data_IF_825049364364
#
_entry.id   IF_825049364364
#
_cell.length_a   1.000
_cell.length_b   1.000
_cell.length_c   1.000
_cell.angle_alpha   90.00
_cell.angle_beta   90.00
_cell.angle_gamma   90.00
#
_symmetry.space_group_name_H-M   'P 1'
#
loop_
_entity.id
_entity.type
_entity.pdbx_description
1 polymer ?
#
# COMPACT_ATOMS: atom_id res chain seq x y z
N UNK A 1 28.18 47.53 -74.83
CA UNK A 1 28.27 46.51 -74.20
C UNK A 1 28.43 47.17 -72.42
N UNK A 2 28.16 46.06 -71.77
CA UNK A 2 27.46 45.00 -72.00
C UNK A 2 26.59 44.65 -70.95
N UNK A 3 25.42 44.19 -71.12
CA UNK A 3 23.96 43.69 -70.92
C UNK A 3 24.86 42.85 -69.54
N UNK A 4 25.84 42.12 -69.95
CA UNK A 4 26.27 41.39 -68.58
C UNK A 4 26.49 42.01 -66.91
N UNK A 5 26.99 43.70 -67.22
CA UNK A 5 26.94 44.27 -66.06
C UNK A 5 25.41 44.62 -65.30
N UNK A 6 24.19 44.44 -66.23
CA UNK A 6 23.21 44.53 -65.69
C UNK A 6 22.59 43.19 -65.25
N UNK A 7 22.65 42.19 -66.09
CA UNK A 7 22.81 40.57 -65.12
C UNK A 7 22.97 40.43 -64.34
N UNK A 8 24.40 40.91 -63.38
CA UNK A 8 25.54 40.52 -63.14
C UNK A 8 24.99 41.41 -61.49
N UNK A 9 24.19 42.79 -61.64
CA UNK A 9 23.68 43.90 -60.75
C UNK A 9 22.36 42.75 -60.33
N UNK A 10 21.24 42.66 -61.04
CA UNK A 10 20.16 41.82 -60.78
C UNK A 10 20.43 40.74 -59.92
N UNK A 11 21.05 40.22 -60.59
CA UNK A 11 21.68 38.51 -59.84
C UNK A 11 21.90 38.99 -58.32
N UNK A 12 23.02 40.30 -58.28
CA UNK A 12 23.24 40.25 -56.60
C UNK A 12 22.08 40.55 -55.65
N UNK A 13 21.31 41.26 -56.63
CA UNK A 13 19.76 42.16 -55.68
C UNK A 13 19.29 40.77 -55.34
N UNK A 14 19.08 39.76 -56.24
CA UNK A 14 18.38 38.23 -56.33
C UNK A 14 18.83 37.50 -54.93
N UNK A 15 19.96 37.39 -54.91
CA UNK A 15 20.76 36.94 -53.60
C UNK A 15 20.88 37.56 -52.40
N UNK A 16 20.76 38.76 -52.62
CA UNK A 16 20.75 39.67 -51.51
C UNK A 16 19.04 39.53 -50.81
N UNK A 17 18.59 39.66 -51.77
CA UNK A 17 16.68 39.21 -51.53
C UNK A 17 15.93 38.37 -50.64
N UNK A 18 17.02 37.26 -51.50
CA UNK A 18 16.75 35.73 -50.77
C UNK A 18 17.36 35.37 -49.06
N UNK A 19 18.28 36.09 -49.18
CA UNK A 19 19.34 35.99 -47.78
C UNK A 19 18.30 37.07 -47.03
N UNK A 20 17.54 37.94 -47.33
CA UNK A 20 17.05 38.75 -46.15
C UNK A 20 15.66 38.59 -45.95
N UNK A 21 14.75 37.80 -47.20
CA UNK A 21 13.42 37.81 -46.19
C UNK A 21 13.86 36.26 -46.01
N UNK A 22 14.39 35.24 -45.62
CA UNK A 22 14.37 33.90 -45.15
C UNK A 22 14.98 34.37 -43.60
N UNK A 23 15.35 35.00 -43.16
CA UNK A 23 16.21 35.51 -41.60
C UNK A 23 15.07 36.09 -41.09
N UNK A 24 14.35 37.03 -41.39
CA UNK A 24 13.24 37.94 -40.52
C UNK A 24 12.32 37.41 -39.87
N UNK A 25 11.72 36.49 -40.87
CA UNK A 25 10.41 36.25 -39.98
C UNK A 25 10.56 34.82 -39.57
N UNK A 26 11.60 33.72 -39.27
CA UNK A 26 12.12 33.03 -37.95
C UNK A 26 12.53 34.10 -36.84
N UNK A 27 13.20 34.74 -36.89
CA UNK A 27 13.33 35.55 -36.01
C UNK A 27 12.36 36.34 -34.95
N UNK A 28 11.26 36.81 -35.88
CA UNK A 28 10.24 37.53 -35.32
C UNK A 28 8.97 36.46 -34.50
N UNK A 29 9.48 34.98 -34.90
CA UNK A 29 8.57 33.86 -34.21
C UNK A 29 9.29 33.41 -33.17
N UNK A 30 10.67 33.09 -33.30
CA UNK A 30 11.43 33.03 -32.23
C UNK A 30 11.53 33.85 -31.04
N UNK A 31 11.38 35.47 -31.33
CA UNK A 31 11.34 36.61 -30.51
C UNK A 31 9.91 37.46 -30.19
N UNK A 32 9.38 36.90 -30.75
CA UNK A 32 7.81 37.53 -30.33
C UNK A 32 6.40 36.58 -29.60
N UNK A 33 7.27 35.50 -29.31
CA UNK A 33 6.47 34.11 -29.00
C UNK A 33 6.91 34.51 -27.24
N UNK A 34 7.95 35.05 -27.07
CA UNK A 34 8.59 35.22 -25.64
C UNK A 34 7.79 36.21 -24.81
N UNK A 35 7.00 36.72 -25.48
CA UNK A 35 6.24 37.87 -24.29
C UNK A 35 4.85 37.37 -24.37
N UNK A 36 4.63 36.18 -25.21
CA UNK A 36 2.75 35.40 -24.50
C UNK A 36 3.31 34.25 -24.50
N UNK A 37 4.05 34.04 -23.80
CA UNK A 37 4.34 33.09 -22.42
C UNK A 37 4.14 33.81 -21.20
N UNK A 38 3.38 33.79 -20.93
CA UNK A 38 2.47 34.34 -19.66
C UNK A 38 2.42 32.95 -19.17
N UNK A 39 3.39 32.72 -18.15
CA UNK A 39 3.91 31.89 -17.27
C UNK A 39 2.05 31.06 -17.29
N UNK A 40 2.06 30.33 -17.89
CA UNK A 40 0.96 29.18 -17.32
C UNK A 40 1.15 28.24 -16.43
N UNK A 41 1.22 28.90 -15.17
CA UNK A 41 1.84 28.04 -14.14
C UNK A 41 0.32 26.92 -14.33
N UNK A 42 0.91 25.83 -14.61
CA UNK A 42 0.29 24.50 -14.12
C UNK A 42 -0.60 24.73 -12.70
N UNK A 43 -1.56 24.25 -12.71
CA UNK A 43 -2.65 24.08 -11.21
C UNK A 43 -2.00 23.70 -10.23
N UNK A 44 -1.62 24.29 -9.81
CA UNK A 44 -0.77 23.22 -8.04
C UNK A 44 -1.51 22.55 -7.41
N UNK A 45 -1.65 21.08 -8.16
CA UNK A 45 -2.43 20.16 -7.32
C UNK A 45 -1.83 20.11 -5.95
N UNK A 46 -2.62 20.36 -4.61
CA UNK A 46 -2.50 19.99 -3.56
C UNK A 46 -3.00 18.75 -3.04
N UNK A 47 -2.39 17.34 -3.14
CA UNK A 47 -3.17 16.63 -2.90
C UNK A 47 -4.20 16.51 -1.65
N UNK A 48 -5.52 15.86 -1.70
CA UNK A 48 -6.24 16.09 -0.48
C UNK A 48 -5.00 15.17 1.07
N UNK A 49 -5.42 16.18 2.22
CA UNK A 49 -5.17 15.66 4.02
C UNK A 49 -5.40 14.02 3.46
N UNK A 50 -4.51 12.84 3.60
CA UNK A 50 -4.87 11.82 4.15
C UNK A 50 -5.74 11.94 5.46
N UNK A 51 -6.87 10.98 5.68
CA UNK A 51 -7.63 11.03 6.81
C UNK A 51 -6.96 10.57 7.94
N UNK A 52 -7.09 10.72 9.17
CA UNK A 52 -6.51 10.21 10.27
C UNK A 52 -6.72 8.76 10.55
N UNK A 53 -5.80 8.86 11.39
CA UNK A 53 -5.44 7.07 11.83
C UNK A 53 -6.22 6.85 12.22
N UNK A 54 -7.39 5.48 12.58
CA UNK A 54 -8.85 4.94 13.45
C UNK A 54 -8.80 3.02 13.25
N UNK A 55 -8.95 2.85 14.26
CA UNK A 55 -8.97 1.59 14.59
C UNK A 55 -10.26 1.01 13.70
N UNK A 56 -9.72 0.29 12.84
CA UNK A 56 -10.25 -0.53 11.36
C UNK A 56 -11.56 -1.05 12.00
N UNK A 57 -12.44 -1.41 11.16
CA UNK A 57 -13.60 -1.84 11.08
C UNK A 57 -13.68 -3.05 10.56
N UNK A 58 -14.93 -4.53 10.70
CA UNK A 58 -14.65 -5.48 10.67
C UNK A 58 -15.12 -6.01 9.03
N UNK A 59 -15.88 -4.58 8.48
CA UNK A 59 -15.83 -4.12 7.09
C UNK A 59 -14.51 -4.15 6.04
N UNK A 60 -13.33 -3.61 6.97
CA UNK A 60 -12.34 -3.23 6.25
C UNK A 60 -11.05 -4.44 6.37
N UNK A 61 -11.48 -5.73 6.70
CA UNK A 61 -10.80 -7.01 6.53
C UNK A 61 -11.27 -7.81 5.52
N UNK A 62 -10.84 -8.50 4.43
CA UNK A 62 -10.62 -9.68 4.18
C UNK A 62 -9.69 -10.74 4.58
N UNK A 63 -10.08 -11.53 4.83
CA UNK A 63 -9.51 -13.07 5.33
C UNK A 63 -9.64 -14.24 4.51
N UNK A 64 -8.84 -14.12 3.63
CA UNK A 64 -8.21 -15.58 3.10
C UNK A 64 -7.81 -16.71 3.75
N UNK A 65 -8.06 -17.88 3.59
CA UNK A 65 -7.55 -19.07 4.45
C UNK A 65 -6.86 -20.14 3.31
N UNK A 66 -5.53 -20.45 3.33
CA UNK A 66 -5.38 -21.08 2.21
C UNK A 66 -4.56 -22.29 3.18
N UNK A 67 -5.56 -23.39 2.61
CA UNK A 67 -4.91 -25.03 3.07
C UNK A 67 -3.87 -25.52 2.34
N UNK A 68 -2.52 -25.45 3.16
CA UNK A 68 -0.90 -25.79 3.08
C UNK A 68 -1.14 -27.33 3.19
N UNK A 69 -1.84 -27.91 3.56
CA UNK A 69 -2.13 -29.72 3.83
C UNK A 69 -3.38 -29.97 3.98
N UNK A 70 -3.80 -30.91 3.54
CA UNK A 70 -4.86 -32.31 4.02
C UNK A 70 -4.82 -33.74 4.11
N UNK A 71 -5.20 -33.95 5.12
CA UNK A 71 -4.95 -35.42 5.27
C UNK A 71 -6.31 -36.21 5.58
N UNK A 72 -7.17 -37.35 4.68
CA UNK A 72 -8.39 -37.57 5.15
C UNK A 72 -8.27 -38.90 5.34
N UNK A 73 -9.24 -39.60 6.48
CA UNK A 73 -9.43 -40.86 6.64
C UNK A 73 -10.83 -41.64 5.57
N UNK A 74 -10.29 -42.38 5.19
CA UNK A 74 -11.01 -42.82 3.83
C UNK A 74 -12.27 -43.30 4.47
N UNK A 75 -12.82 -43.53 5.61
CA UNK A 75 -13.65 -44.21 6.30
C UNK A 75 -14.51 -42.61 7.38
N UNK A 76 -13.54 -41.69 7.30
CA UNK A 76 -13.52 -41.24 8.65
C UNK A 76 -13.68 -38.96 7.94
N UNK A 77 -13.30 -38.38 9.01
CA UNK A 77 -13.07 -36.65 8.76
C UNK A 77 -11.83 -36.47 8.20
N UNK A 78 -11.91 -35.90 7.80
CA UNK A 78 -10.26 -34.64 6.92
C UNK A 78 -9.92 -33.81 7.69
N UNK A 79 -8.44 -33.48 8.51
CA UNK A 79 -7.48 -33.07 8.53
C UNK A 79 -7.15 -31.55 7.35
N UNK A 80 -7.62 -30.68 7.79
CA UNK A 80 -6.70 -29.71 7.36
C UNK A 80 -6.00 -28.57 7.93
N UNK A 81 -4.64 -28.61 7.46
CA UNK A 81 -3.98 -27.78 7.76
C UNK A 81 -3.72 -26.05 7.18
N UNK A 82 -3.95 -25.01 7.90
CA UNK A 82 -4.27 -23.82 6.89
C UNK A 82 -3.46 -22.32 7.34
N UNK A 83 -3.15 -21.68 6.75
CA UNK A 83 -2.28 -20.61 6.86
C UNK A 83 -4.09 -19.36 6.52
N UNK A 84 -4.03 -18.24 7.30
CA UNK A 84 -4.79 -17.36 6.90
C UNK A 84 -3.96 -16.44 6.64
N UNK A 85 -4.56 -15.46 5.66
CA UNK A 85 -3.98 -14.53 4.51
C UNK A 85 -4.96 -13.37 5.01
N UNK A 86 -4.41 -12.44 5.91
CA UNK A 86 -5.59 -11.07 6.22
C UNK A 86 -5.18 -9.92 5.64
N UNK A 87 -5.93 -9.30 4.73
CA UNK A 87 -6.16 -8.41 3.47
C UNK A 87 -6.46 -6.89 4.07
N UNK A 88 -6.03 -5.77 4.70
CA UNK A 88 -6.73 -4.62 5.00
C UNK A 88 -6.97 -4.11 3.75
N UNK A 89 -8.11 -3.43 3.16
CA UNK A 89 -8.91 -2.77 2.58
C UNK A 89 -9.66 -1.47 2.88
N UNK A 90 -9.41 -1.05 3.76
CA UNK A 90 -9.70 0.32 4.74
C UNK A 90 -8.82 1.23 4.14
N UNK A 91 -9.38 2.86 3.89
CA UNK A 91 -8.87 4.08 3.31
C UNK A 91 -8.43 4.85 4.28
N UNK A 92 -7.70 4.35 5.87
CA UNK A 92 -7.21 5.04 6.87
C UNK A 92 -6.05 4.22 7.25
N UNK A 93 -4.94 4.74 7.97
CA UNK A 93 -3.76 4.74 7.93
C UNK A 93 -4.31 4.02 9.86
N UNK A 94 -3.58 2.71 10.24
CA UNK A 94 -3.62 1.95 11.02
C UNK A 94 -2.98 2.73 12.54
N UNK A 95 -4.22 2.67 13.91
CA UNK A 95 -3.23 3.60 14.53
C UNK A 95 -2.34 3.51 15.61
N UNK A 96 -1.59 4.09 16.24
CA UNK A 96 -0.11 3.69 16.72
C UNK A 96 -0.28 2.51 17.78
N UNK A 97 -2.00 2.80 18.49
CA UNK A 97 -1.99 1.60 19.46
C UNK A 97 -2.15 0.42 18.64
N UNK A 98 -1.52 -0.87 19.33
CA UNK A 98 -2.01 -2.24 18.81
C UNK A 98 -3.66 -2.00 19.02
N UNK A 99 -4.25 -2.82 17.72
CA UNK A 99 -5.08 -3.52 18.06
C UNK A 99 -5.65 -5.07 17.22
N UNK A 100 -6.40 -5.76 17.93
CA UNK A 100 -6.98 -7.28 18.17
C UNK A 100 -7.56 -7.66 16.76
N UNK A 101 -7.77 -8.32 15.85
CA UNK A 101 -9.16 -8.83 14.69
C UNK A 101 -9.31 -10.62 15.33
N UNK A 102 -10.66 -10.76 15.78
CA UNK A 102 -11.18 -11.71 16.19
C UNK A 102 -12.06 -12.37 15.02
N UNK A 103 -11.69 -13.63 14.35
CA UNK A 103 -12.17 -13.80 13.25
C UNK A 103 -12.83 -15.63 13.51
N UNK A 104 -13.56 -16.38 12.73
CA UNK A 104 -13.82 -17.52 12.76
C UNK A 104 -13.22 -18.26 11.09
N UNK A 105 -13.03 -19.13 11.58
CA UNK A 105 -12.74 -19.99 10.48
C UNK A 105 -14.05 -21.37 10.34
N UNK A 106 -14.82 -20.92 8.93
CA UNK A 106 -15.62 -21.85 8.85
C UNK A 106 -15.41 -23.31 7.67
N UNK A 107 -16.37 -24.10 7.61
CA UNK A 107 -16.20 -25.01 7.13
C UNK A 107 -15.73 -26.31 7.19
N UNK A 108 -15.24 -26.17 8.28
CA UNK A 108 -14.91 -27.49 9.38
C UNK A 108 -16.17 -27.90 10.32
N UNK A 109 -15.89 -29.17 10.78
CA UNK A 109 -17.38 -29.50 11.65
C UNK A 109 -17.90 -28.55 12.27
N UNK A 110 -17.00 -27.54 13.17
CA UNK A 110 -17.46 -26.62 13.64
C UNK A 110 -16.63 -25.11 13.27
N UNK A 111 -17.69 -24.49 13.20
CA UNK A 111 -16.38 -22.42 13.31
C UNK A 111 -15.49 -22.43 14.37
N UNK A 112 -13.99 -22.46 13.63
CA UNK A 112 -13.07 -22.46 15.08
C UNK A 112 -12.39 -21.23 14.97
N UNK A 113 -12.71 -20.55 16.40
CA UNK A 113 -12.40 -19.06 16.35
C UNK A 113 -10.80 -18.97 16.48
N UNK A 114 -10.07 -17.54 16.04
CA UNK A 114 -8.63 -16.85 16.10
C UNK A 114 -8.87 -15.64 16.06
N UNK A 115 -7.60 -15.48 16.27
CA UNK A 115 -7.18 -14.32 16.81
C UNK A 115 -5.81 -13.45 16.03
N UNK A 116 -6.20 -12.46 15.72
CA UNK A 116 -4.42 -11.99 15.26
C UNK A 116 -4.07 -10.21 16.00
N UNK A 117 -3.10 -9.86 16.38
CA UNK A 117 -2.88 -8.81 16.77
C UNK A 117 -1.79 -7.86 15.95
N UNK A 118 -2.24 -6.33 15.60
CA UNK A 118 -1.65 -5.88 14.52
C UNK A 118 -0.94 -4.72 15.24
N UNK A 119 0.37 -4.51 15.03
CA UNK A 119 0.78 -3.24 16.06
C UNK A 119 1.90 -2.64 14.76
N UNK A 120 1.52 -1.40 14.46
CA UNK A 120 2.15 -0.50 12.86
C UNK A 120 1.83 -1.22 12.02
N UNK A 121 2.89 -1.10 11.43
CA UNK A 121 2.15 -2.28 10.20
C UNK A 121 2.41 -3.70 9.96
N UNK A 122 2.67 -4.33 10.78
CA UNK A 122 2.88 -5.83 11.29
C UNK A 122 1.79 -6.87 12.03
N UNK A 123 0.86 -7.28 11.49
CA UNK A 123 0.40 -8.58 11.76
C UNK A 123 0.91 -9.60 12.39
N UNK A 124 0.75 -10.44 13.60
CA UNK A 124 1.50 -10.94 14.35
C UNK A 124 0.54 -12.36 14.17
N UNK A 125 0.62 -13.54 13.48
CA UNK A 125 -0.17 -14.42 12.34
C UNK A 125 0.11 -16.01 12.74
N UNK A 126 -0.71 -16.58 13.88
CA UNK A 126 -0.56 -17.82 13.83
C UNK A 126 -0.58 -18.97 12.60
N UNK A 127 0.61 -19.46 12.25
CA UNK A 127 0.45 -20.43 10.43
C UNK A 127 0.36 -22.03 11.36
N UNK A 128 -0.26 -22.95 10.03
CA UNK A 128 -0.37 -24.48 10.22
C UNK A 128 -1.45 -24.79 11.54
N UNK A 129 -2.74 -24.29 11.44
CA UNK A 129 -3.77 -24.56 11.98
C UNK A 129 -4.16 -25.19 11.64
N UNK A 130 -4.32 -26.57 12.65
CA UNK A 130 -5.35 -27.96 11.99
C UNK A 130 -6.90 -27.56 12.86
N UNK A 131 -7.99 -27.43 11.42
CA UNK A 131 -8.92 -27.96 11.65
C UNK A 131 -9.56 -29.21 11.38
N UNK A 132 -10.77 -30.52 11.88
CA UNK A 132 -11.45 -31.30 10.88
C UNK A 132 -12.09 -30.66 10.13
N UNK A 133 -13.33 -31.47 9.00
CA UNK A 133 -14.24 -31.35 8.16
C UNK A 133 -14.47 -32.19 7.56
N UNK A 134 -15.33 -32.39 6.71
CA UNK A 134 -16.19 -33.29 5.86
C UNK A 134 -15.04 -32.89 4.90
N UNK A 135 -15.06 -34.65 3.94
CA UNK A 135 -14.00 -34.21 2.59
C UNK A 135 -14.82 -33.28 1.80
N UNK A 136 -13.83 -32.80 1.22
CA UNK A 136 -13.74 -31.29 0.30
C UNK A 136 -14.24 -30.59 1.02
N UNK A 137 -14.21 -30.06 2.09
CA UNK A 137 -14.49 -29.09 2.72
C UNK A 137 -14.05 -27.74 2.66
N UNK A 138 -14.39 -26.58 1.82
CA UNK A 138 -14.30 -25.20 1.78
C UNK A 138 -14.37 -24.45 2.63
N UNK A 139 -12.87 -23.90 3.39
CA UNK A 139 -12.43 -23.20 4.45
C UNK A 139 -12.30 -22.00 4.39
N UNK A 140 -13.37 -20.90 4.79
CA UNK A 140 -13.63 -19.67 4.72
C UNK A 140 -13.52 -18.86 6.19
N UNK A 141 -12.49 -18.01 6.29
CA UNK A 141 -12.89 -17.03 7.04
C UNK A 141 -13.83 -15.41 7.78
N UNK A 142 -14.82 -15.44 8.23
CA UNK A 142 -15.42 -14.50 8.56
C UNK A 142 -14.71 -13.66 10.14
N UNK A 143 -14.55 -12.52 9.85
CA UNK A 143 -14.53 -11.27 11.02
C UNK A 143 -15.43 -11.35 11.58
N UNK A 144 -15.20 -11.33 13.09
CA UNK A 144 -16.12 -11.11 14.32
C UNK A 144 -16.11 -9.82 14.64
N UNK A 145 -14.81 -9.51 15.57
CA UNK A 145 -14.42 -8.30 15.98
C UNK A 145 -13.23 -7.47 15.52
N UNK A 146 -13.17 -6.16 15.97
CA UNK A 146 -12.21 -5.31 15.42
C UNK A 146 -11.83 -4.45 16.94
N UNK A 147 -11.07 -4.35 17.77
CA UNK A 147 -10.73 -3.94 19.13
C UNK A 147 -9.60 -3.01 19.19
N UNK A 148 -9.13 -2.27 19.88
CA UNK A 148 -7.56 -1.80 20.70
C UNK A 148 -7.62 -2.85 21.43
N UNK A 149 -6.57 -3.17 21.96
CA UNK A 149 -6.00 -3.71 23.05
C UNK A 149 -5.75 -3.17 23.87
N UNK A 150 -6.26 -3.34 25.59
CA UNK A 150 -5.87 -3.01 26.30
C UNK A 150 -4.01 -2.60 26.65
N UNK A 151 -3.36 -1.84 26.81
CA UNK A 151 -1.80 -1.90 27.55
C UNK A 151 -1.91 -2.77 28.38
N UNK A 152 -0.82 -3.85 28.26
CA UNK A 152 -1.00 -5.26 28.66
C UNK A 152 -0.37 -4.43 29.91
N UNK A 153 -1.33 -4.87 31.50
CA UNK A 153 -0.98 -5.01 32.39
C UNK A 153 0.99 -5.08 32.81
N UNK A 154 1.51 -4.50 33.76
CA UNK A 154 2.87 -4.07 33.51
C UNK A 154 3.07 -5.48 34.22
N UNK A 155 4.70 -6.07 34.25
CA UNK A 155 4.88 -7.44 34.63
C UNK A 155 4.85 -7.47 35.54
N UNK A 156 4.66 -8.72 36.45
CA UNK A 156 5.07 -8.22 38.18
C UNK A 156 6.18 -8.04 38.63
N UNK A 157 6.92 -6.93 39.52
CA UNK A 157 7.99 -6.76 40.02
C UNK A 157 8.59 -8.57 40.23
N UNK A 158 9.91 -8.37 39.77
CA UNK A 158 10.64 -9.30 40.08
C UNK A 158 11.05 -10.00 41.48
N UNK A 159 10.35 -11.79 41.96
CA UNK A 159 10.19 -11.72 43.59
C UNK A 159 12.09 -11.44 43.99
N UNK A 160 11.48 -10.44 44.63
CA UNK A 160 12.56 -10.10 45.88
C UNK A 160 13.64 -11.15 46.00
N UNK A 161 14.89 -10.64 46.66
CA UNK A 161 16.07 -11.17 46.05
C UNK A 161 16.06 -11.90 47.80
N UNK A 162 16.03 -13.31 48.16
CA UNK A 162 16.10 -14.49 49.30
C UNK A 162 16.86 -13.30 50.29
N UNK A 163 15.83 -13.22 51.29
CA UNK A 163 16.24 -12.26 52.15
C UNK A 163 17.62 -12.91 52.95
N UNK A 164 18.67 -12.60 53.06
CA UNK A 164 20.17 -13.29 53.35
C UNK A 164 20.06 -13.16 54.79
N UNK A 165 19.66 -14.63 55.25
CA UNK A 165 19.29 -15.28 56.83
C UNK A 165 20.66 -14.70 57.41
N UNK A 166 20.39 -13.74 58.16
CA UNK A 166 21.38 -13.07 59.05
C UNK A 166 21.78 -14.08 60.45
N UNK A 167 22.98 -14.81 59.86
CA UNK A 167 23.14 -15.60 60.90
C UNK A 167 22.92 -15.06 62.72
N UNK A 168 22.25 -15.56 63.45
CA UNK A 168 22.11 -14.99 65.25
C UNK A 168 23.19 -15.43 65.64
N UNK A 169 23.77 -14.02 66.45
CA UNK A 169 25.43 -14.26 67.73
C UNK A 169 25.13 -15.38 68.42
#
# INVERSE_FOLDING_TARGET
MPINLLRKLLAAVAIVGMLASGIGIASFMIFGGRGAQDAVTAPVRTPPKPPPPSVPTVEEFRIGVVVTAQNCDPAGACVYTYTIDPKYIGLHPFPEAPFTVEYEVLGGHAPQPGKFTVTGDQAQIFKDVQIEGPPGAALTANVVRVFEEPPAPAPPPPPAPPAEQVPAP
#
